data_IF_581133124623
#
_entry.id   IF_581133124623
#
_cell.length_a   1.000
_cell.length_b   1.000
_cell.length_c   1.000
_cell.angle_alpha   90.00
_cell.angle_beta   90.00
_cell.angle_gamma   90.00
#
_symmetry.space_group_name_H-M   'P 1'
#
loop_
_entity.id
_entity.type
_entity.pdbx_description
1 polymer ?
#
# COMPACT_ATOMS: atom_id res chain seq x y z
N UNK A 1 -0.16 -0.71 11.89
CA UNK A 1 0.26 -1.75 12.20
C UNK A 1 0.70 -1.98 13.54
N UNK A 2 0.87 -3.22 14.15
CA UNK A 2 0.50 -3.02 15.46
C UNK A 2 0.13 -4.46 16.11
N UNK A 3 0.12 -5.10 15.07
CA UNK A 3 -0.23 -6.63 15.72
C UNK A 3 1.32 -7.54 15.40
N UNK A 4 1.73 -7.78 16.60
CA UNK A 4 2.61 -8.65 16.87
C UNK A 4 2.52 -9.93 16.97
N UNK A 5 3.16 -11.10 16.18
CA UNK A 5 2.73 -12.28 16.17
C UNK A 5 3.38 -13.25 17.54
N UNK A 6 1.93 -13.90 18.00
CA UNK A 6 2.82 -14.26 19.56
C UNK A 6 1.96 -13.53 20.63
N UNK A 7 1.98 -12.13 20.29
CA UNK A 7 2.19 -11.07 21.32
C UNK A 7 0.87 -10.45 21.73
N UNK A 8 -0.14 -11.28 21.41
CA UNK A 8 -1.90 -10.88 21.98
C UNK A 8 -1.60 -9.83 23.08
N UNK A 9 -2.55 -9.18 23.15
CA UNK A 9 -2.91 -8.26 24.34
C UNK A 9 -3.91 -9.19 25.56
N UNK A 10 -4.67 -9.76 24.61
CA UNK A 10 -5.91 -10.28 25.43
C UNK A 10 -6.52 -11.44 24.93
N UNK A 11 -7.43 -12.51 25.44
CA UNK A 11 -7.83 -13.58 24.71
C UNK A 11 -8.22 -13.26 23.30
N UNK A 12 -8.78 -12.11 23.04
CA UNK A 12 -9.29 -12.04 22.03
C UNK A 12 -8.72 -11.16 21.14
N UNK A 13 -7.68 -11.47 20.95
CA UNK A 13 -6.21 -11.05 20.09
C UNK A 13 -6.13 -9.74 20.12
N UNK A 14 -6.34 -8.82 19.36
CA UNK A 14 -5.51 -7.46 18.83
C UNK A 14 -6.84 -6.19 18.68
N UNK A 15 -8.22 -7.10 18.18
CA UNK A 15 -9.37 -5.77 18.64
C UNK A 15 -10.93 -6.74 18.98
N UNK A 16 -12.16 -6.36 19.40
CA UNK A 16 -12.92 -6.70 20.20
C UNK A 16 -13.89 -7.37 19.53
N UNK A 17 -14.68 -9.07 19.41
CA UNK A 17 -15.15 -9.27 18.09
C UNK A 17 -16.53 -8.97 18.28
N UNK A 18 -17.19 -7.93 19.15
CA UNK A 18 -17.95 -7.67 18.93
C UNK A 18 -18.03 -5.76 18.31
N UNK A 19 -17.46 -5.71 17.45
CA UNK A 19 -16.94 -3.96 17.09
C UNK A 19 -17.61 -4.06 15.90
N UNK A 20 -19.17 -3.01 16.31
CA UNK A 20 -19.33 -2.47 14.26
C UNK A 20 -18.41 -1.36 14.23
N UNK A 21 -18.73 -1.59 12.73
CA UNK A 21 -18.25 -0.19 12.00
C UNK A 21 -19.31 0.96 12.43
N UNK A 22 -18.45 2.32 12.80
CA UNK A 22 -19.64 3.33 12.88
C UNK A 22 -19.68 3.36 11.30
N UNK A 23 -21.23 4.04 11.36
CA UNK A 23 -22.12 4.56 10.19
C UNK A 23 -22.54 3.27 9.60
N UNK A 24 -22.35 1.94 10.04
CA UNK A 24 -23.28 0.90 8.98
C UNK A 24 -23.49 -0.48 10.75
N UNK A 25 -24.60 -0.96 10.07
CA UNK A 25 -24.40 -2.36 10.77
C UNK A 25 -23.45 -3.58 10.92
N UNK A 26 -22.40 -3.67 9.64
CA UNK A 26 -21.74 -4.49 10.06
C UNK A 26 -20.33 -4.37 10.93
N UNK A 27 -20.52 -6.10 11.57
CA UNK A 27 -19.62 -6.34 12.23
C UNK A 27 -18.28 -6.47 11.72
N UNK A 28 -17.18 -5.68 11.73
CA UNK A 28 -16.10 -5.68 11.04
C UNK A 28 -15.07 -5.29 11.87
N UNK A 29 -14.93 -6.77 13.09
CA UNK A 29 -13.72 -6.72 14.27
C UNK A 29 -12.30 -5.82 14.19
N UNK A 30 -12.15 -5.89 13.06
CA UNK A 30 -10.30 -5.71 12.37
C UNK A 30 -10.72 -3.86 12.04
N UNK A 31 -11.53 -3.85 11.75
CA UNK A 31 -11.46 -2.44 11.58
C UNK A 31 -11.42 -1.61 12.97
N UNK A 32 -12.00 -2.25 14.09
CA UNK A 32 -11.61 -1.86 15.52
C UNK A 32 -9.88 -1.23 15.83
N UNK A 33 -9.17 -1.37 15.37
CA UNK A 33 -7.84 -1.21 14.95
C UNK A 33 -7.42 -0.73 13.93
N UNK A 34 -8.22 0.43 13.17
CA UNK A 34 -7.94 0.97 12.32
C UNK A 34 -8.29 2.80 12.60
N UNK A 35 -7.37 2.74 13.47
CA UNK A 35 -7.62 4.64 13.84
C UNK A 35 -6.73 5.61 13.12
N UNK A 36 -7.32 6.41 13.18
CA UNK A 36 -6.37 7.93 12.54
C UNK A 36 -5.02 7.81 13.00
N UNK A 37 -4.51 7.52 13.90
CA UNK A 37 -2.77 7.47 14.04
C UNK A 37 -2.82 5.96 13.64
N UNK A 38 -2.98 4.92 13.66
CA UNK A 38 -2.62 3.72 13.40
C UNK A 38 -2.89 4.13 11.49
N UNK A 39 -3.74 4.68 10.82
CA UNK A 39 -3.54 4.88 9.29
C UNK A 39 -2.35 5.77 8.74
N UNK A 40 -2.20 6.95 9.33
CA UNK A 40 -0.82 7.39 9.39
C UNK A 40 0.24 6.19 9.51
N UNK A 41 0.69 6.05 10.22
CA UNK A 41 1.68 4.76 10.82
C UNK A 41 1.70 4.21 9.49
N UNK A 42 0.68 3.85 8.80
CA UNK A 42 0.71 2.60 7.78
C UNK A 42 1.15 3.32 6.33
N UNK A 43 0.56 4.73 6.17
CA UNK A 43 0.85 5.13 5.16
C UNK A 43 2.68 5.25 5.23
N UNK A 44 3.16 5.94 5.99
CA UNK A 44 4.77 6.51 6.33
C UNK A 44 5.37 4.92 6.14
N UNK A 45 4.55 4.20 6.80
CA UNK A 45 5.80 2.69 6.31
C UNK A 45 5.20 2.39 4.60
N UNK A 46 4.28 2.62 4.15
CA UNK A 46 4.52 2.63 3.00
C UNK A 46 5.32 2.89 1.98
N UNK A 47 5.35 4.54 2.19
CA UNK A 47 6.48 5.38 1.58
C UNK A 47 8.00 4.84 2.15
N UNK A 48 7.92 4.59 3.19
CA UNK A 48 9.61 3.96 3.88
C UNK A 48 9.57 2.75 2.43
N UNK A 49 8.80 1.96 2.36
CA UNK A 49 9.08 0.44 1.36
C UNK A 49 9.25 1.23 -0.34
N UNK A 50 8.31 2.13 -0.10
CA UNK A 50 8.05 2.45 -1.92
C UNK A 50 9.65 3.01 -2.17
N UNK A 51 9.87 4.21 -1.36
CA UNK A 51 10.71 4.86 -1.25
C UNK A 51 12.65 4.83 -1.11
N UNK A 52 12.56 4.30 -0.05
CA UNK A 52 13.83 3.98 0.97
C UNK A 52 14.30 2.28 0.85
N UNK A 53 13.32 1.71 0.86
CA UNK A 53 13.53 -0.07 1.65
C UNK A 53 14.05 0.32 3.15
N UNK A 54 13.57 -1.07 3.43
CA UNK A 54 14.16 -1.87 5.08
C UNK A 54 15.53 -1.38 4.63
N UNK A 55 16.15 -0.53 5.92
CA UNK A 55 17.86 -0.58 6.16
C UNK A 55 18.10 -1.76 6.79
N UNK A 56 19.21 -2.35 6.94
CA UNK A 56 19.54 -3.14 7.66
C UNK A 56 20.56 -2.56 9.16
N UNK A 57 20.30 -3.30 9.79
CA UNK A 57 21.27 -2.84 11.41
C UNK A 57 22.06 -3.62 11.34
N UNK A 58 23.60 -2.91 11.08
CA UNK A 58 24.66 -3.37 10.65
C UNK A 58 25.55 -3.91 12.52
N UNK A 59 26.24 -4.78 12.30
CA UNK A 59 27.05 -5.76 11.46
C UNK A 59 26.04 -7.11 11.24
N UNK A 60 25.88 -7.53 11.60
CA UNK A 60 24.95 -9.03 11.67
C UNK A 60 23.89 -9.38 10.82
N UNK A 61 23.32 -8.80 9.62
CA UNK A 61 22.55 -8.72 9.23
C UNK A 61 22.32 -8.45 7.82
N UNK A 62 21.91 -8.50 6.37
CA UNK A 62 21.69 -8.67 5.11
C UNK A 62 21.50 -7.34 4.57
N UNK A 63 21.95 -6.88 3.80
CA UNK A 63 22.36 -5.05 3.57
C UNK A 63 21.18 -4.34 3.71
N UNK A 64 19.70 -5.01 4.00
CA UNK A 64 18.32 -4.03 3.73
C UNK A 64 17.50 -5.01 3.08
N UNK A 65 16.36 -4.34 2.43
CA UNK A 65 15.31 -5.05 1.75
C UNK A 65 14.57 -4.18 1.44
N UNK A 66 14.38 -4.36 -0.09
CA UNK A 66 14.22 -3.08 -1.29
C UNK A 66 12.97 -3.97 -2.17
N UNK A 67 11.92 -2.93 -2.81
CA UNK A 67 11.28 -3.71 -3.46
C UNK A 67 11.73 -3.72 -4.98
N UNK A 68 12.06 -4.50 -5.54
CA UNK A 68 12.20 -4.55 -7.15
C UNK A 68 11.41 -3.49 -7.98
N UNK A 69 11.28 -2.42 -8.31
CA UNK A 69 10.86 -1.30 -9.48
C UNK A 69 10.88 -1.89 -10.48
N UNK A 70 12.35 -2.29 -11.25
CA UNK A 70 12.74 -2.38 -12.16
C UNK A 70 11.24 -2.19 -13.55
N UNK A 71 10.92 -3.53 -13.26
CA UNK A 71 9.72 -3.60 -14.56
C UNK A 71 8.18 -2.51 -14.57
N UNK A 72 8.17 -2.26 -13.22
CA UNK A 72 6.95 -1.04 -13.24
C UNK A 72 8.07 0.57 -13.80
N UNK A 73 9.19 0.52 -13.33
CA UNK A 73 9.71 1.54 -14.51
C UNK A 73 9.78 1.47 -15.71
N UNK A 74 10.11 0.32 -16.42
CA UNK A 74 10.12 0.07 -17.39
C UNK A 74 8.73 -0.21 -18.29
N UNK A 75 7.95 -0.06 -17.58
CA UNK A 75 6.74 0.08 -17.97
C UNK A 75 6.45 1.34 -18.19
N UNK A 76 6.62 2.19 -17.08
CA UNK A 76 5.89 3.71 -16.75
C UNK A 76 7.08 4.62 -18.14
N UNK A 77 8.38 3.64 -18.23
CA UNK A 77 8.97 4.42 -19.58
C UNK A 77 8.69 3.95 -20.93
N UNK A 78 7.82 2.91 -21.11
CA UNK A 78 6.94 2.46 -22.46
C UNK A 78 5.53 3.29 -22.95
N UNK A 79 5.42 3.42 -21.88
CA UNK A 79 3.52 4.38 -21.64
C UNK A 79 3.54 5.79 -20.52
N UNK A 80 3.44 6.83 -21.29
CA UNK A 80 4.05 8.25 -20.96
C UNK A 80 2.29 8.54 -19.96
N UNK A 81 1.02 7.62 -20.47
CA UNK A 81 -0.08 8.16 -19.99
C UNK A 81 -0.19 7.39 -18.90
N UNK A 82 0.80 6.29 -18.39
CA UNK A 82 0.36 5.40 -17.15
C UNK A 82 -0.57 4.77 -16.94
N UNK A 83 -1.51 4.58 -18.13
CA UNK A 83 -2.46 2.86 -17.97
C UNK A 83 -1.31 1.80 -18.33
N UNK A 84 -0.47 1.40 -19.09
CA UNK A 84 0.11 0.53 -18.56
C UNK A 84 1.11 0.08 -17.18
N UNK A 85 1.21 0.96 -16.45
CA UNK A 85 1.51 0.71 -14.98
C UNK A 85 0.98 0.87 -14.04
N UNK A 86 -0.34 1.53 -14.41
CA UNK A 86 -1.48 0.91 -12.90
C UNK A 86 -2.19 -0.05 -13.63
N UNK A 87 -2.09 -0.71 -14.74
CA UNK A 87 -2.79 -1.96 -15.17
C UNK A 87 -2.07 -3.15 -14.52
N UNK A 88 -0.33 -2.97 -14.97
CA UNK A 88 0.21 -3.98 -13.85
C UNK A 88 0.14 -4.23 -12.74
N UNK A 89 0.47 -2.77 -11.85
CA UNK A 89 -0.25 -2.51 -10.54
C UNK A 89 -1.21 -3.14 -10.18
N UNK A 90 -2.27 -2.71 -11.35
CA UNK A 90 -3.64 -3.31 -10.74
C UNK A 90 -3.65 -4.95 -10.55
N UNK A 91 -3.04 -5.60 -11.42
CA UNK A 91 -2.62 -7.51 -11.72
C UNK A 91 -1.78 -7.34 -10.36
N UNK A 92 -1.14 -6.78 -9.82
CA UNK A 92 0.37 -7.54 -9.01
C UNK A 92 -0.57 -7.25 -7.75
N UNK A 93 -0.73 -6.03 -7.23
CA UNK A 93 -1.38 -5.97 -6.11
C UNK A 93 -2.73 -5.93 -5.69
N UNK A 94 -3.37 -6.05 -6.49
CA UNK A 94 -5.15 -5.86 -6.59
C UNK A 94 -6.01 -7.13 -7.45
N UNK A 95 -5.13 -8.05 -7.93
CA UNK A 95 -5.71 -9.46 -8.70
C UNK A 95 -6.21 -8.79 -9.72
N UNK A 96 -6.36 -7.58 -10.26
CA UNK A 96 -6.97 -7.02 -11.41
C UNK A 96 -8.36 -6.93 -10.84
N UNK A 97 -8.69 -6.80 -10.07
CA UNK A 97 -9.78 -6.05 -9.47
C UNK A 97 -10.30 -4.81 -8.93
N UNK A 98 -9.42 -3.58 -8.83
CA UNK A 98 -9.18 -2.26 -9.39
C UNK A 98 -10.31 -1.82 -9.93
N UNK A 99 -10.91 -0.91 -8.73
CA UNK A 99 -12.59 -0.33 -9.87
C UNK A 99 -11.93 1.03 -10.20
N UNK A 100 -12.78 1.25 -11.61
CA UNK A 100 -12.77 2.66 -12.38
C UNK A 100 -12.54 3.50 -11.86
N UNK A 101 -13.16 3.96 -10.68
CA UNK A 101 -12.76 5.07 -9.67
C UNK A 101 -11.92 5.52 -8.96
N UNK A 102 -11.57 4.31 -9.15
CA UNK A 102 -10.03 4.12 -8.44
C UNK A 102 -9.09 4.39 -9.39
N UNK A 103 -8.93 3.68 -10.21
CA UNK A 103 -8.35 3.74 -11.55
C UNK A 103 -8.43 5.68 -11.81
N UNK A 104 -9.35 6.17 -12.10
CA UNK A 104 -9.37 7.12 -12.13
C UNK A 104 -9.00 8.71 -11.10
N UNK A 105 -8.74 8.23 -9.87
CA UNK A 105 -8.23 8.81 -8.97
C UNK A 105 -7.17 8.73 -9.42
N UNK A 106 -6.33 7.59 -9.27
CA UNK A 106 -4.56 7.43 -9.44
C UNK A 106 -3.86 8.05 -10.59
N UNK A 107 -4.85 7.51 -11.55
CA UNK A 107 -3.77 7.89 -12.95
C UNK A 107 -3.27 9.67 -13.30
N UNK A 108 -4.31 10.64 -13.10
CA UNK A 108 -3.95 11.91 -13.18
C UNK A 108 -2.43 12.55 -11.93
N UNK A 109 -2.67 11.50 -10.87
CA UNK A 109 -1.93 11.24 -9.94
C UNK A 109 -0.22 11.23 -9.88
N UNK A 110 -0.30 10.02 -10.77
CA UNK A 110 0.79 9.09 -11.28
C UNK A 110 1.19 10.00 -12.19
N UNK A 111 0.50 10.09 -13.22
CA UNK A 111 0.99 11.49 -14.53
C UNK A 111 1.81 12.84 -13.82
N UNK A 112 1.31 13.09 -12.56
CA UNK A 112 1.48 14.33 -11.87
C UNK A 112 3.35 14.10 -11.63
N UNK A 113 3.09 13.00 -10.82
CA UNK A 113 4.03 12.61 -9.89
C UNK A 113 5.83 13.14 -10.81
N UNK A 114 5.50 12.50 -11.88
CA UNK A 114 7.52 12.66 -13.01
C UNK A 114 7.46 11.90 -13.98
N UNK A 115 7.51 13.21 -15.42
CA UNK A 115 7.53 12.79 -16.57
C UNK A 115 8.60 12.39 -17.31
N UNK A 116 9.82 12.62 -16.30
CA UNK A 116 11.00 12.05 -16.87
C UNK A 116 11.86 11.31 -15.78
N UNK A 117 11.72 11.13 -14.88
CA UNK A 117 11.96 9.91 -13.62
C UNK A 117 11.08 9.00 -13.26
N UNK A 118 11.19 7.86 -14.44
CA UNK A 118 10.29 6.86 -14.09
C UNK A 118 10.15 5.98 -12.85
N UNK A 119 11.35 5.92 -11.91
CA UNK A 119 11.47 5.67 -11.09
C UNK A 119 10.72 5.89 -10.22
N UNK A 120 10.76 7.07 -9.89
CA UNK A 120 9.88 8.06 -8.84
C UNK A 120 8.21 7.94 -9.09
N UNK A 121 8.10 7.99 -10.63
CA UNK A 121 6.39 7.20 -11.11
C UNK A 121 5.88 5.95 -10.62
N UNK A 122 7.15 5.22 -10.87
CA UNK A 122 6.63 3.91 -10.39
C UNK A 122 6.53 3.85 -8.68
N UNK A 123 7.33 4.39 -7.96
CA UNK A 123 7.25 4.41 -6.23
C UNK A 123 5.64 5.57 -5.69
N UNK A 124 6.02 6.51 -6.77
CA UNK A 124 4.27 7.11 -6.24
C UNK A 124 2.89 6.14 -6.56
N UNK A 125 3.12 5.79 -7.78
CA UNK A 125 2.04 4.81 -8.20
C UNK A 125 1.89 3.38 -6.83
N UNK A 126 3.19 2.77 -6.94
CA UNK A 126 3.27 1.29 -5.75
C UNK A 126 2.72 2.28 -4.30
N UNK A 127 2.90 3.76 -3.95
CA UNK A 127 2.56 4.21 -2.90
C UNK A 127 0.79 4.08 -2.74
N UNK A 128 0.54 5.38 -3.43
CA UNK A 128 -1.00 5.07 -3.56
C UNK A 128 -1.69 4.40 -3.39
N UNK A 129 -1.38 3.44 -4.27
CA UNK A 129 -2.25 2.14 -4.61
C UNK A 129 -2.38 1.30 -3.07
N UNK A 130 -1.07 1.11 -2.51
CA UNK A 130 -0.70 0.62 -1.30
C UNK A 130 -1.35 1.25 0.04
N UNK A 131 -1.69 2.41 -0.02
CA UNK A 131 -2.51 3.13 0.85
C UNK A 131 -4.14 3.13 0.64
N UNK A 132 -4.92 3.26 -0.56
CA UNK A 132 -5.95 3.03 -1.35
C UNK A 132 -6.52 2.05 -0.07
N UNK A 133 -8.05 2.51 0.26
CA UNK A 133 -8.64 2.06 0.99
C UNK A 133 -9.12 0.30 0.46
N UNK A 134 -9.72 0.96 -0.86
CA UNK A 134 -9.19 -0.70 -1.81
C UNK A 134 -8.52 -1.83 -1.47
N UNK A 135 -6.95 -1.33 -1.39
CA UNK A 135 -5.69 -2.26 -1.58
C UNK A 135 -5.92 -2.92 0.33
N UNK A 136 -6.52 -2.22 1.32
CA UNK A 136 -6.66 -2.11 2.43
C UNK A 136 -7.65 -3.62 2.91
N UNK A 137 -9.06 -3.47 1.61
CA UNK A 137 -10.09 -4.79 2.10
C UNK A 137 -9.72 -5.56 0.86
N UNK A 138 -8.85 -6.68 1.51
CA UNK A 138 -8.72 -7.44 0.53
C UNK A 138 -10.05 -8.07 -0.42
N UNK A 139 -9.89 -8.13 -1.77
CA UNK A 139 -11.32 -8.83 -2.07
C UNK A 139 -10.92 -9.95 -2.71
#
# INVERSE_FOLDING_TARGET
LGQSAFNAPTVFNYYQPNYVVPGSTILGPEFGIFTTGTSIGRANLFATYAFNGLSAVLPDRPSGTKINLAEAQALSAADTTGNLLVNYLNTKMMHGTMSPQMKNAILPAVVAASATNHLTRAQHAVYLIATSSQFQVQR
#
